data_IF_903392582201
#
_entry.id   IF_903392582201
#
_cell.length_a   1.000
_cell.length_b   1.000
_cell.length_c   1.000
_cell.angle_alpha   90.00
_cell.angle_beta   90.00
_cell.angle_gamma   90.00
#
_symmetry.space_group_name_H-M   'P 1'
#
loop_
_entity.id
_entity.type
_entity.pdbx_description
1 polymer ?
#
# COMPACT_ATOMS: atom_id res chain seq x y z
N UNK A 1 -16.76 4.87 21.43
CA UNK A 1 -17.01 4.81 19.94
C UNK A 1 -16.28 3.55 19.96
N UNK A 2 -17.15 3.02 18.81
CA UNK A 2 -16.99 1.72 17.69
C UNK A 2 -15.71 2.04 17.55
N UNK A 3 -15.13 0.44 17.91
CA UNK A 3 -13.76 0.33 16.98
C UNK A 3 -13.40 -1.28 16.85
N UNK A 4 -12.88 -1.14 15.80
CA UNK A 4 -12.29 -2.83 15.42
C UNK A 4 -10.95 -3.39 16.02
N UNK A 5 -10.59 -4.46 17.30
CA UNK A 5 -9.38 -3.87 18.67
C UNK A 5 -8.65 -5.41 17.64
N UNK A 6 -7.67 -5.79 17.64
CA UNK A 6 -6.65 -6.79 17.29
C UNK A 6 -6.35 -7.56 18.74
N UNK A 7 -7.37 -8.51 19.08
CA UNK A 7 -6.77 -9.18 20.77
C UNK A 7 -5.41 -10.36 20.05
N UNK A 8 -5.61 -10.92 19.64
CA UNK A 8 -4.41 -11.76 19.03
C UNK A 8 -4.82 -12.38 17.46
N UNK A 9 -3.60 -13.34 16.89
CA UNK A 9 -3.70 -13.96 16.20
C UNK A 9 -5.05 -14.59 15.88
N UNK A 10 -5.93 -13.99 14.61
CA UNK A 10 -7.49 -15.03 14.54
C UNK A 10 -8.71 -14.55 15.32
N UNK A 11 -8.33 -13.16 15.91
CA UNK A 11 -8.90 -12.57 17.20
C UNK A 11 -9.06 -10.97 16.63
N UNK A 12 -9.90 -10.52 16.21
CA UNK A 12 -10.77 -9.41 15.83
C UNK A 12 -11.88 -8.76 16.56
N UNK A 13 -12.01 -8.08 17.34
CA UNK A 13 -13.04 -7.63 17.99
C UNK A 13 -13.50 -6.22 17.92
N UNK A 14 -14.96 -6.34 17.80
CA UNK A 14 -15.45 -4.99 17.92
C UNK A 14 -16.36 -4.42 18.82
N UNK A 15 -15.36 -3.55 19.48
CA UNK A 15 -15.76 -2.99 21.35
C UNK A 15 -16.02 -1.67 20.96
N UNK A 16 -16.61 -1.12 22.23
CA UNK A 16 -16.69 -0.03 22.67
C UNK A 16 -15.86 0.63 23.31
N UNK A 17 -14.19 1.37 22.46
CA UNK A 17 -13.40 1.95 23.37
C UNK A 17 -13.79 3.68 23.92
N UNK A 18 -12.77 4.36 24.49
CA UNK A 18 -12.45 5.69 24.50
C UNK A 18 -11.19 6.57 24.15
N UNK A 19 -10.92 7.42 23.50
CA UNK A 19 -9.69 7.67 23.28
C UNK A 19 -9.45 8.26 24.63
N UNK A 20 -7.69 8.44 24.55
CA UNK A 20 -7.17 8.60 25.36
C UNK A 20 -7.14 10.47 25.31
N UNK A 21 -6.45 10.58 26.50
CA UNK A 21 -6.67 12.05 26.31
C UNK A 21 -6.17 12.91 25.34
N UNK A 22 -6.04 14.01 24.48
CA UNK A 22 -5.55 14.29 23.28
C UNK A 22 -4.45 15.15 24.19
N UNK A 23 -3.10 15.46 23.23
CA UNK A 23 -2.05 16.34 23.87
C UNK A 23 -1.69 17.34 22.53
N UNK A 24 -1.34 18.50 23.05
CA UNK A 24 -1.28 20.17 22.32
C UNK A 24 -0.87 19.76 21.07
N UNK A 25 0.04 19.07 20.54
CA UNK A 25 0.25 18.98 19.22
C UNK A 25 -0.64 17.47 18.30
N UNK A 26 -1.33 17.08 18.98
CA UNK A 26 -2.57 16.05 18.36
C UNK A 26 -3.83 16.40 17.72
N UNK A 27 -4.55 15.82 16.76
CA UNK A 27 -5.95 16.47 16.25
C UNK A 27 -6.73 14.30 16.69
N UNK A 28 -7.53 14.96 16.89
CA UNK A 28 -9.01 13.86 16.72
C UNK A 28 -9.38 14.27 15.70
N UNK A 29 -9.36 13.11 14.72
CA UNK A 29 -10.33 13.42 13.21
C UNK A 29 -11.76 12.10 13.71
N UNK A 30 -12.41 12.34 12.41
CA UNK A 30 -13.96 11.52 12.65
C UNK A 30 -13.27 10.58 10.83
N UNK A 31 -12.97 9.10 11.19
CA UNK A 31 -12.25 8.31 10.09
C UNK A 31 -13.62 8.33 9.25
N UNK A 32 -13.57 8.73 7.61
CA UNK A 32 -14.13 8.86 6.71
C UNK A 32 -13.97 7.39 6.16
N UNK A 33 -12.89 7.11 5.61
CA UNK A 33 -12.48 5.49 5.03
C UNK A 33 -11.43 5.00 5.30
N UNK A 34 -11.10 4.16 5.52
CA UNK A 34 -9.65 3.14 5.70
C UNK A 34 -9.32 2.18 5.08
N UNK A 35 -8.61 2.33 4.26
CA UNK A 35 -8.26 0.74 3.58
C UNK A 35 -7.70 -0.41 4.30
N UNK A 36 -8.57 -1.20 3.66
CA UNK A 36 -7.72 -3.07 4.26
C UNK A 36 -6.29 -3.02 3.54
N UNK A 37 -5.36 -3.42 4.07
CA UNK A 37 -4.16 -4.07 3.61
C UNK A 37 -4.11 -5.38 3.87
N UNK A 38 -2.92 -6.22 2.67
CA UNK A 38 -2.69 -7.62 2.65
C UNK A 38 -1.89 -7.18 4.22
N UNK A 39 -0.95 -6.45 4.74
CA UNK A 39 -0.34 -6.29 6.33
C UNK A 39 -1.20 -6.61 7.25
N UNK A 40 -2.70 -5.90 7.18
CA UNK A 40 -3.96 -6.50 8.23
C UNK A 40 -3.95 -8.02 8.07
N UNK A 41 -4.44 -8.84 6.84
CA UNK A 41 -4.34 -10.51 6.94
C UNK A 41 -3.14 -10.79 7.33
N UNK A 42 -1.83 -10.33 7.20
CA UNK A 42 -0.57 -11.02 7.40
C UNK A 42 -0.47 -11.16 9.28
N UNK A 43 -0.75 -9.49 9.74
CA UNK A 43 -1.34 -9.51 11.32
C UNK A 43 -2.61 -10.18 11.72
N UNK A 44 -3.45 -10.45 10.92
CA UNK A 44 -4.68 -11.19 11.68
C UNK A 44 -4.44 -12.79 11.74
N UNK A 45 -3.49 -13.45 10.77
CA UNK A 45 -2.88 -14.63 10.63
C UNK A 45 -1.90 -15.06 11.07
N UNK A 46 -1.11 -14.07 11.70
CA UNK A 46 -0.24 -14.24 12.70
C UNK A 46 1.15 -14.35 11.97
N UNK A 47 1.13 -13.53 10.42
CA UNK A 47 2.92 -13.66 9.77
C UNK A 47 3.69 -12.25 9.74
N UNK A 48 2.50 -11.30 10.87
CA UNK A 48 3.31 -9.64 11.01
C UNK A 48 2.76 -9.40 12.45
N UNK A 49 3.62 -8.51 13.13
CA UNK A 49 3.59 -8.26 14.25
C UNK A 49 2.82 -7.27 14.32
N UNK A 50 1.84 -7.28 15.45
CA UNK A 50 0.91 -5.87 15.55
C UNK A 50 0.98 -6.10 17.52
N UNK A 51 0.68 -4.69 17.96
CA UNK A 51 0.43 -4.84 19.45
C UNK A 51 -0.91 -5.48 19.42
N UNK A 52 -0.86 -5.93 20.54
CA UNK A 52 -2.09 -6.44 20.90
C UNK A 52 -3.38 -5.35 22.03
N UNK A 53 -4.11 -5.28 21.74
CA UNK A 53 -5.37 -4.38 22.24
C UNK A 53 -5.03 -2.97 21.31
N UNK A 54 -4.85 -3.26 20.23
CA UNK A 54 -4.73 -2.36 19.53
C UNK A 54 -5.87 -2.08 18.35
N UNK A 55 -6.35 -1.06 17.81
CA UNK A 55 -7.20 -0.96 16.61
C UNK A 55 -6.57 -0.70 15.33
N UNK A 56 -6.30 -2.13 14.45
CA UNK A 56 -6.11 -2.30 13.16
C UNK A 56 -6.47 -0.64 12.58
N UNK A 57 -5.66 -0.92 11.12
CA UNK A 57 -6.13 0.44 10.20
C UNK A 57 -5.27 1.39 9.60
N UNK A 58 -4.70 1.49 9.00
CA UNK A 58 -3.10 2.60 8.66
C UNK A 58 -3.32 3.26 7.15
N UNK A 59 -3.96 2.70 6.52
CA UNK A 59 -4.47 3.62 5.28
C UNK A 59 -5.46 4.27 5.18
N UNK A 60 -5.68 5.39 6.13
CA UNK A 60 -6.85 6.16 6.52
C UNK A 60 -7.01 7.67 5.91
N UNK A 61 -8.38 8.08 5.53
CA UNK A 61 -8.36 9.38 5.97
C UNK A 61 -9.57 10.17 6.23
N UNK A 62 -9.78 11.18 6.69
CA UNK A 62 -11.13 12.12 7.88
C UNK A 62 -10.83 13.37 7.99
N UNK A 63 -11.90 14.29 8.85
CA UNK A 63 -12.00 15.01 9.09
C UNK A 63 -11.49 15.94 10.51
N UNK A 64 -11.33 16.61 10.46
CA UNK A 64 -10.88 17.07 12.10
C UNK A 64 -11.94 17.71 12.65
N UNK A 65 -12.01 17.08 13.82
CA UNK A 65 -13.17 17.49 14.87
C UNK A 65 -13.29 18.06 16.09
N UNK A 66 -11.52 17.71 16.93
CA UNK A 66 -10.80 18.36 17.70
C UNK A 66 -9.45 18.31 17.70
N UNK A 67 -8.69 19.76 17.91
CA UNK A 67 -7.35 20.10 17.50
C UNK A 67 -6.98 20.71 18.84
N UNK A 68 -5.42 20.15 18.95
CA UNK A 68 -4.50 20.82 20.60
C UNK A 68 -4.38 22.06 20.07
N UNK A 69 -3.75 22.82 20.85
CA UNK A 69 -3.74 23.62 21.12
C UNK A 69 -2.10 24.17 19.84
N UNK A 70 -1.22 23.14 20.13
CA UNK A 70 -0.26 23.74 19.40
C UNK A 70 -0.36 23.45 17.94
N UNK A 71 -1.61 22.72 17.26
CA UNK A 71 -2.03 22.41 15.97
C UNK A 71 -1.91 23.52 14.99
N UNK A 72 -1.11 24.35 14.94
CA UNK A 72 -0.73 25.41 13.97
C UNK A 72 -0.98 25.09 12.33
N UNK A 73 -1.89 25.95 11.93
CA UNK A 73 -2.32 25.38 10.26
C UNK A 73 -3.48 24.28 9.85
N UNK A 74 -4.30 24.03 11.21
CA UNK A 74 -5.29 23.07 11.46
C UNK A 74 -6.23 23.59 11.41
N UNK A 75 -7.33 23.64 10.87
CA UNK A 75 -8.55 24.09 11.07
C UNK A 75 -9.67 22.73 11.82
N UNK A 76 -10.83 22.95 12.37
CA UNK A 76 -11.61 21.68 12.70
C UNK A 76 -12.80 22.04 11.00
N UNK A 77 -13.02 20.61 10.86
CA UNK A 77 -13.56 20.61 9.63
C UNK A 77 -12.63 20.31 8.42
N UNK A 78 -11.20 20.18 8.84
CA UNK A 78 -10.19 20.44 7.28
C UNK A 78 -10.64 18.35 7.27
N UNK A 79 -10.83 18.54 6.24
CA UNK A 79 -10.08 16.77 5.55
C UNK A 79 -8.74 16.60 5.45
N UNK A 80 -7.94 15.80 6.11
CA UNK A 80 -6.44 15.25 6.02
C UNK A 80 -6.53 13.62 5.75
N UNK A 81 -5.42 13.58 4.88
CA UNK A 81 -5.10 12.35 4.76
C UNK A 81 -3.66 11.67 5.53
N UNK A 82 -3.71 10.61 6.46
CA UNK A 82 -2.79 10.44 7.31
C UNK A 82 -1.79 9.25 7.01
N UNK A 83 0.07 10.18 7.20
CA UNK A 83 0.96 8.86 7.20
C UNK A 83 1.12 8.63 8.58
N UNK A 84 0.89 6.81 8.41
CA UNK A 84 0.85 6.14 9.78
C UNK A 84 2.10 5.71 10.40
N UNK A 85 3.22 6.58 9.76
CA UNK A 85 4.92 5.64 10.30
C UNK A 85 4.87 7.30 10.81
N UNK A 86 5.19 7.13 12.63
CA UNK A 86 6.01 7.65 13.46
C UNK A 86 7.45 7.27 13.37
N UNK A 87 8.04 8.42 13.35
CA UNK A 87 9.57 8.43 13.11
C UNK A 87 9.82 9.22 14.77
N UNK A 88 11.65 8.62 15.26
CA UNK A 88 11.50 9.52 16.64
C UNK A 88 12.41 10.92 15.93
N UNK A 89 12.71 10.90 14.96
CA UNK A 89 13.68 12.00 14.14
C UNK A 89 14.89 12.25 15.17
N UNK A 90 15.68 11.31 15.70
CA UNK A 90 16.56 11.29 16.94
C UNK A 90 17.91 10.16 17.00
N UNK A 91 17.05 8.22 16.13
CA UNK A 91 18.56 7.91 16.53
C UNK A 91 19.12 7.94 15.12
N UNK A 92 19.97 7.32 14.63
CA UNK A 92 21.17 6.91 14.22
C UNK A 92 20.53 7.33 12.58
N UNK A 93 19.53 6.40 12.20
CA UNK A 93 18.90 5.81 11.15
C UNK A 93 18.19 7.03 10.64
N UNK A 94 17.68 7.83 11.64
CA UNK A 94 16.85 8.92 11.24
C UNK A 94 17.88 10.26 10.88
N UNK A 95 18.47 10.29 11.56
CA UNK A 95 19.42 10.91 11.12
C UNK A 95 20.26 11.15 10.14
N UNK A 96 20.59 9.79 9.50
CA UNK A 96 20.98 9.49 7.99
C UNK A 96 20.09 9.71 7.51
N UNK A 97 18.62 9.72 7.36
CA UNK A 97 17.88 10.06 6.46
C UNK A 97 16.92 8.61 5.66
N UNK A 98 17.37 8.02 7.13
CA UNK A 98 17.19 6.52 7.01
C UNK A 98 15.76 6.04 7.85
N UNK A 99 14.90 6.73 7.65
CA UNK A 99 13.69 6.97 8.32
C UNK A 99 12.81 5.85 9.05
N UNK A 100 12.91 4.66 7.38
CA UNK A 100 11.92 3.27 8.03
C UNK A 100 12.82 2.36 8.57
N UNK A 101 13.91 2.67 8.88
CA UNK A 101 14.78 1.79 9.78
C UNK A 101 14.56 2.28 11.56
N UNK A 102 13.81 3.09 11.75
CA UNK A 102 13.85 3.98 12.99
C UNK A 102 14.12 3.12 14.07
N UNK A 103 14.81 3.12 14.84
CA UNK A 103 14.65 2.33 16.55
C UNK A 103 13.56 2.30 17.28
N UNK A 104 12.84 3.25 17.63
CA UNK A 104 11.49 3.94 17.85
C UNK A 104 10.33 4.15 16.78
N UNK A 105 10.29 3.20 16.02
CA UNK A 105 9.20 3.12 14.51
C UNK A 105 8.04 2.70 15.49
N UNK A 106 6.61 3.60 15.20
CA UNK A 106 5.57 3.66 15.61
C UNK A 106 4.71 3.47 14.49
N UNK A 107 3.54 3.25 14.41
CA UNK A 107 2.34 2.82 13.58
C UNK A 107 1.16 3.05 13.85
N UNK A 108 0.32 3.90 13.35
CA UNK A 108 -1.05 3.92 13.69
C UNK A 108 -1.56 2.78 12.63
N UNK A 109 -2.82 2.18 13.64
CA UNK A 109 -3.00 0.89 12.70
C UNK A 109 -2.49 -0.43 12.83
N UNK A 110 -1.16 -0.71 13.59
CA UNK A 110 -0.18 -1.81 13.90
C UNK A 110 0.73 -1.62 15.39
N UNK A 111 1.03 -0.82 15.78
CA UNK A 111 1.52 -0.67 17.27
C UNK A 111 0.97 0.53 18.21
N UNK A 112 0.34 1.58 17.34
CA UNK A 112 -0.92 2.53 17.68
C UNK A 112 -2.13 2.36 17.29
N UNK A 113 -3.00 2.99 17.68
CA UNK A 113 -4.43 2.92 17.60
C UNK A 113 -4.47 3.27 15.73
N UNK A 114 -5.41 2.73 15.27
CA UNK A 114 -5.58 3.41 13.84
C UNK A 114 -7.30 3.61 13.40
N UNK A 115 -7.33 3.18 12.21
CA UNK A 115 -8.24 3.72 11.18
C UNK A 115 -9.68 3.08 10.83
N UNK A 116 -9.69 1.87 11.81
CA UNK A 116 -10.67 1.03 11.94
C UNK A 116 -11.86 1.37 13.19
N UNK A 117 -11.80 2.49 13.24
CA UNK A 117 -12.74 2.95 14.55
C UNK A 117 -13.34 4.20 13.56
N UNK A 118 -14.29 4.56 14.68
CA UNK A 118 -15.35 5.78 14.21
C UNK A 118 -14.23 7.20 14.09
N UNK A 119 -13.43 7.55 15.59
CA UNK A 119 -12.08 8.70 15.37
C UNK A 119 -10.99 7.96 15.64
N UNK A 120 -10.12 8.37 15.78
CA UNK A 120 -8.58 8.40 15.82
C UNK A 120 -7.88 9.51 16.46
N UNK A 121 -6.96 9.68 17.00
CA UNK A 121 -5.91 10.55 17.62
C UNK A 121 -4.59 10.45 16.52
N UNK A 122 -4.48 11.83 16.35
CA UNK A 122 -3.02 11.48 15.08
C UNK A 122 -2.37 12.81 15.52
N UNK A 123 -1.01 12.81 15.23
CA UNK A 123 -0.20 13.74 15.74
C UNK A 123 0.14 14.48 14.52
N UNK A 124 -0.17 15.76 14.59
CA UNK A 124 0.10 16.69 13.25
C UNK A 124 1.50 16.37 12.31
N UNK A 125 2.35 15.80 12.70
CA UNK A 125 3.49 15.51 12.18
C UNK A 125 3.06 14.57 11.02
N UNK A 126 2.14 14.26 11.27
CA UNK A 126 1.27 12.84 10.14
C UNK A 126 0.16 13.15 9.27
N UNK A 127 -0.19 14.35 9.59
CA UNK A 127 -1.48 14.93 8.86
C UNK A 127 -1.21 15.69 7.70
N UNK A 128 -2.07 15.16 6.60
CA UNK A 128 -1.92 16.30 5.60
C UNK A 128 -3.18 16.81 4.75
N UNK A 129 -2.98 17.95 4.43
CA UNK A 129 -4.29 18.40 4.13
C UNK A 129 -4.21 18.07 3.21
N UNK A 130 -6.39 18.10 2.65
CA UNK A 130 -6.76 17.78 1.58
C UNK A 130 -7.80 18.70 1.02
N UNK A 131 -7.39 19.25 -0.11
CA UNK A 131 -8.79 19.90 -0.56
C UNK A 131 -10.31 19.86 0.17
N UNK A 132 -10.77 20.47 0.18
CA UNK A 132 -12.16 20.47 0.80
C UNK A 132 -12.58 19.47 0.45
N UNK A 133 -13.17 19.60 -0.88
CA UNK A 133 -14.41 18.84 -1.97
C UNK A 133 -13.44 17.51 -2.43
N UNK A 134 -12.14 17.05 -1.85
CA UNK A 134 -11.66 15.95 -2.49
C UNK A 134 -12.01 14.88 -1.62
N UNK A 135 -12.23 13.79 -2.21
CA UNK A 135 -12.87 12.02 -1.80
C UNK A 135 -11.98 11.89 -1.05
N UNK A 136 -12.77 11.47 0.17
CA UNK A 136 -12.40 10.76 1.45
C UNK A 136 -11.63 9.48 0.77
N UNK A 137 -12.34 8.97 0.44
CA UNK A 137 -12.27 7.19 0.06
C UNK A 137 -11.07 7.17 -0.93
N UNK A 138 -10.74 8.31 -2.11
CA UNK A 138 -9.31 8.50 -2.62
C UNK A 138 -8.32 8.74 -2.03
N UNK A 139 -8.50 9.55 -0.68
CA UNK A 139 -7.32 9.79 0.08
C UNK A 139 -6.41 8.72 0.77
N UNK A 140 -8.12 8.15 1.12
CA UNK A 140 -7.51 6.70 1.99
C UNK A 140 -6.26 5.99 0.87
N UNK A 141 -6.06 6.01 -0.58
CA UNK A 141 -5.16 5.44 -1.19
C UNK A 141 -3.66 5.83 -1.01
N UNK A 142 -3.64 6.78 0.15
CA UNK A 142 -2.72 7.90 0.19
C UNK A 142 -0.94 7.29 0.47
N UNK A 143 -1.80 6.48 2.07
CA UNK A 143 -0.46 5.62 1.66
C UNK A 143 -0.08 4.64 1.58
N UNK A 144 -1.21 3.47 0.89
CA UNK A 144 -0.21 2.87 -0.45
C UNK A 144 0.46 3.35 -2.10
N UNK A 145 -0.39 4.47 -2.42
CA UNK A 145 0.84 5.30 -2.86
C UNK A 145 1.71 5.48 -3.20
N UNK A 146 2.01 5.55 -1.09
CA UNK A 146 3.29 6.80 -0.96
C UNK A 146 4.19 5.62 -0.88
N UNK A 147 4.07 3.90 -0.49
CA UNK A 147 4.74 2.94 -0.68
C UNK A 147 4.91 2.90 -1.96
N UNK A 148 4.06 2.88 -2.59
CA UNK A 148 4.42 2.55 -4.29
C UNK A 148 5.40 3.43 -4.99
N UNK A 149 5.55 4.51 -4.47
CA UNK A 149 6.37 6.01 -4.77
C UNK A 149 7.64 5.13 -4.78
N UNK A 150 7.61 4.92 -3.59
CA UNK A 150 9.22 4.38 -3.13
C UNK A 150 9.75 2.99 -3.57
N UNK A 151 8.91 2.12 -4.14
CA UNK A 151 9.12 1.21 -4.99
C UNK A 151 9.23 1.35 -6.35
N UNK A 152 8.86 2.47 -6.90
CA UNK A 152 9.46 3.19 -8.36
C UNK A 152 10.85 4.07 -7.86
N UNK A 153 10.61 4.49 -6.86
CA UNK A 153 12.45 5.23 -6.86
C UNK A 153 13.25 4.15 -6.66
N UNK A 154 13.26 2.83 -6.12
CA UNK A 154 13.70 2.09 -6.09
C UNK A 154 14.14 1.33 -7.33
N UNK A 155 13.37 1.02 -8.25
CA UNK A 155 13.40 0.70 -9.64
C UNK A 155 14.38 1.30 -10.64
N UNK A 156 14.40 2.96 -10.29
CA UNK A 156 15.01 3.62 -10.92
C UNK A 156 15.06 3.61 -12.52
N UNK A 157 13.29 3.66 -13.08
CA UNK A 157 12.68 3.87 -14.43
C UNK A 157 13.31 4.91 -14.89
N UNK A 158 13.95 4.42 -16.32
CA UNK A 158 14.45 5.49 -17.03
C UNK A 158 13.61 5.94 -18.57
N UNK A 159 13.08 7.23 -18.78
CA UNK A 159 12.82 7.10 -20.49
C UNK A 159 13.33 6.01 -21.28
N UNK A 160 11.99 5.12 -21.80
CA UNK A 160 12.42 4.04 -22.95
C UNK A 160 12.33 2.57 -22.38
N UNK A 161 12.62 2.75 -20.63
CA UNK A 161 12.62 1.41 -20.13
C UNK A 161 11.20 0.49 -20.29
N UNK A 162 11.28 -1.01 -21.18
CA UNK A 162 10.37 -1.77 -20.90
C UNK A 162 9.99 -2.35 -19.11
N UNK A 163 8.91 -2.05 -18.56
CA UNK A 163 8.52 -2.64 -17.11
C UNK A 163 7.54 -3.80 -16.90
N UNK A 164 8.00 -4.71 -16.51
CA UNK A 164 6.56 -5.59 -15.87
C UNK A 164 6.29 -5.68 -14.42
N UNK A 165 4.83 -5.76 -14.76
CA UNK A 165 4.94 -5.65 -13.25
C UNK A 165 3.81 -7.06 -12.96
N UNK A 166 4.30 -7.56 -12.02
CA UNK A 166 3.82 -8.75 -11.62
C UNK A 166 2.71 -8.64 -10.39
N UNK A 167 1.29 -9.34 -10.52
CA UNK A 167 0.36 -9.07 -10.17
C UNK A 167 -0.65 -7.44 -10.27
N UNK A 168 -1.66 -7.74 -10.95
CA UNK A 168 -2.55 -6.90 -11.15
C UNK A 168 -3.32 -6.83 -10.01
N UNK A 169 -3.41 -6.62 -8.75
CA UNK A 169 -4.07 -6.37 -7.24
C UNK A 169 -3.69 -4.51 -7.36
N UNK A 170 -4.28 -4.06 -6.29
CA UNK A 170 -4.62 -2.46 -6.53
C UNK A 170 -2.92 -2.14 -6.33
N UNK A 171 -2.07 -2.93 -5.43
CA UNK A 171 -0.87 -2.34 -5.72
C UNK A 171 0.51 -2.13 -7.16
N UNK A 172 -0.44 -3.73 -8.28
CA UNK A 172 0.36 -3.57 -9.16
C UNK A 172 -0.54 -2.26 -10.23
N UNK A 173 -1.68 -2.13 -10.32
CA UNK A 173 -2.25 -0.98 -10.79
C UNK A 173 -2.09 0.58 -10.10
N UNK A 174 -1.42 0.78 -9.53
CA UNK A 174 -0.64 1.53 -8.44
C UNK A 174 0.61 1.71 -9.54
N UNK A 175 1.31 1.01 -9.58
CA UNK A 175 2.75 1.06 -9.97
C UNK A 175 2.63 0.53 -11.11
N UNK A 176 1.60 0.25 -11.75
CA UNK A 176 1.36 0.66 -13.53
C UNK A 176 1.71 2.39 -13.70
N UNK A 177 0.50 2.86 -13.18
CA UNK A 177 0.61 4.17 -13.54
C UNK A 177 1.94 5.09 -13.35
N UNK A 178 2.56 4.35 -11.78
CA UNK A 178 3.68 5.55 -11.67
C UNK A 178 4.89 5.20 -12.56
N UNK A 179 4.69 4.05 -13.11
CA UNK A 179 6.17 3.68 -13.91
C UNK A 179 5.88 4.05 -15.50
N UNK A 180 4.46 4.28 -15.85
CA UNK A 180 4.24 5.51 -16.88
C UNK A 180 4.51 6.48 -16.98
N UNK A 181 4.40 7.00 -15.47
CA UNK A 181 4.83 8.83 -15.43
C UNK A 181 6.32 8.76 -15.12
N UNK A 182 6.85 8.11 -14.51
CA UNK A 182 8.42 7.55 -14.85
C UNK A 182 8.83 7.76 -15.88
N UNK A 183 8.02 7.62 -17.16
CA UNK A 183 8.74 7.62 -18.36
C UNK A 183 9.06 5.76 -19.03
N UNK A 184 7.82 5.15 -18.20
CA UNK A 184 8.43 3.43 -19.40
C UNK A 184 7.65 3.70 -20.30
N UNK A 185 8.23 2.86 -21.20
CA UNK A 185 7.72 3.04 -22.91
C UNK A 185 6.66 1.66 -23.63
N UNK A 186 6.93 0.71 -22.49
CA UNK A 186 5.86 -0.45 -22.65
C UNK A 186 5.88 -0.76 -21.30
N UNK A 187 4.65 -1.37 -20.83
CA UNK A 187 4.28 -1.93 -19.48
C UNK A 187 3.69 -2.99 -19.52
N UNK A 188 3.98 -3.70 -19.40
CA UNK A 188 3.28 -5.53 -19.42
C UNK A 188 3.11 -5.88 -17.94
N UNK A 189 1.47 -6.03 -17.61
CA UNK A 189 0.77 -6.94 -16.27
C UNK A 189 0.92 -8.06 -16.33
N UNK A 190 1.57 -8.48 -15.12
CA UNK A 190 0.92 -10.04 -15.44
C UNK A 190 -0.22 -10.75 -14.22
N UNK A 191 -1.25 -10.94 -14.24
CA UNK A 191 -2.68 -11.34 -13.61
C UNK A 191 -3.35 -12.63 -14.27
N UNK A 192 -3.47 -13.63 -13.67
CA UNK A 192 -3.90 -14.70 -13.36
C UNK A 192 -5.60 -14.44 -13.08
N UNK A 193 -5.98 -13.39 -12.72
CA UNK A 193 -7.16 -13.09 -12.80
C UNK A 193 -8.13 -11.94 -13.77
N UNK A 194 -8.78 -12.43 -15.09
CA UNK A 194 -9.33 -12.21 -16.10
C UNK A 194 -9.75 -10.92 -15.61
N UNK A 195 -10.94 -10.66 -14.49
CA UNK A 195 -11.96 -9.83 -14.21
C UNK A 195 -10.89 -8.44 -13.94
N UNK A 196 -9.47 -8.80 -12.98
CA UNK A 196 -8.69 -7.77 -13.55
C UNK A 196 -8.08 -6.76 -14.57
N UNK A 197 -8.18 -7.78 -15.67
CA UNK A 197 -7.47 -7.16 -17.13
C UNK A 197 -7.52 -5.73 -17.50
N UNK A 198 -9.39 -5.69 -17.33
CA UNK A 198 -9.60 -4.27 -17.84
C UNK A 198 -8.99 -3.71 -17.12
N UNK A 199 -8.92 -3.65 -15.69
CA UNK A 199 -8.33 -2.11 -15.00
C UNK A 199 -7.01 -1.52 -15.38
N UNK A 200 -6.61 -2.56 -15.93
CA UNK A 200 -4.76 -2.43 -16.04
C UNK A 200 -5.29 -1.89 -17.51
N UNK A 201 -5.75 -2.09 -18.40
CA UNK A 201 -5.59 -1.30 -19.41
C UNK A 201 -6.75 -0.29 -19.70
N UNK A 202 -7.47 -0.31 -18.64
CA UNK A 202 -7.46 1.39 -18.63
C UNK A 202 -6.59 2.27 -17.67
N UNK A 203 -5.83 1.89 -16.82
CA UNK A 203 -5.02 2.55 -16.27
C UNK A 203 -3.71 2.26 -17.06
N UNK A 204 -3.74 1.91 -18.24
CA UNK A 204 -2.70 2.21 -19.32
C UNK A 204 -1.42 0.66 -19.42
N UNK A 205 -1.57 0.10 -19.01
CA UNK A 205 -0.95 -1.20 -19.46
C UNK A 205 -1.16 -1.68 -20.86
N UNK A 206 -0.19 -1.69 -21.60
CA UNK A 206 0.48 -1.97 -23.21
C UNK A 206 -0.15 -3.37 -23.59
N UNK A 207 0.32 -4.72 -22.28
CA UNK A 207 0.45 -5.63 -22.63
C UNK A 207 -0.48 -6.30 -20.97
N UNK A 208 -1.31 -7.29 -21.08
CA UNK A 208 -1.68 -8.30 -20.06
C UNK A 208 -1.59 -9.65 -20.40
N UNK A 209 -0.47 -10.70 -19.72
CA UNK A 209 -0.56 -11.91 -19.76
C UNK A 209 -0.76 -12.54 -18.41
N UNK A 210 -1.49 -13.72 -18.29
CA UNK A 210 -1.41 -14.73 -17.33
C UNK A 210 -0.20 -15.53 -16.82
N UNK A 211 -0.12 -15.84 -15.76
CA UNK A 211 0.98 -16.67 -15.86
C UNK A 211 0.46 -17.89 -15.98
N UNK A 212 -0.44 -18.49 -16.19
CA UNK A 212 -1.12 -20.10 -16.61
C UNK A 212 -0.78 -20.40 -18.20
N UNK A 213 -0.73 -19.15 -18.95
CA UNK A 213 -0.10 -19.90 -20.17
C UNK A 213 0.75 -20.15 -20.49
N UNK A 214 0.84 -21.56 -21.31
CA UNK A 214 1.89 -22.36 -21.89
C UNK A 214 3.31 -21.91 -21.97
N UNK A 215 3.07 -20.33 -23.08
CA UNK A 215 3.92 -19.24 -23.71
C UNK A 215 4.20 -18.42 -23.08
N UNK A 216 4.31 -17.91 -21.52
CA UNK A 216 4.13 -16.55 -21.13
C UNK A 216 5.36 -16.03 -20.94
N UNK A 217 6.75 -16.79 -20.94
CA UNK A 217 8.13 -16.39 -21.23
C UNK A 217 8.47 -15.85 -22.36
N UNK A 218 8.28 -16.60 -23.30
CA UNK A 218 7.97 -16.57 -24.86
C UNK A 218 7.13 -15.24 -25.15
N UNK A 219 6.70 -14.99 -24.78
CA UNK A 219 5.45 -13.94 -24.90
C UNK A 219 5.62 -12.56 -24.53
N UNK A 220 6.52 -12.22 -23.33
CA UNK A 220 6.40 -11.55 -22.82
C UNK A 220 8.29 -11.09 -23.05
N UNK A 221 9.35 -12.29 -23.50
CA UNK A 221 10.50 -12.10 -23.92
C UNK A 221 10.16 -11.53 -25.43
N UNK A 222 9.02 -12.04 -26.41
CA UNK A 222 8.77 -11.32 -27.51
C UNK A 222 8.72 -9.80 -27.39
N UNK A 223 7.66 -9.62 -26.10
CA UNK A 223 6.87 -8.07 -25.84
C UNK A 223 8.41 -7.26 -25.70
N UNK A 224 9.21 -7.46 -25.08
CA UNK A 224 10.40 -6.83 -24.22
C UNK A 224 11.76 -7.02 -25.30
N UNK A 225 11.80 -7.31 -26.24
CA UNK A 225 12.91 -7.83 -26.91
C UNK A 225 13.91 -8.82 -26.09
N UNK A 226 13.84 -10.00 -25.14
CA UNK A 226 14.37 -10.38 -24.47
C UNK A 226 14.75 -9.92 -23.03
N UNK A 227 13.54 -9.71 -22.62
CA UNK A 227 13.22 -9.25 -21.19
C UNK A 227 13.39 -8.06 -20.79
N UNK A 228 12.32 -7.81 -19.25
CA UNK A 228 12.10 -6.49 -19.43
C UNK A 228 13.32 -5.58 -18.96
N UNK A 229 13.53 -4.31 -18.73
CA UNK A 229 14.75 -3.44 -18.28
C UNK A 229 14.21 -3.30 -16.91
N UNK A 230 13.15 -3.41 -16.41
CA UNK A 230 12.40 -3.41 -14.96
C UNK A 230 11.44 -4.41 -14.50
N UNK A 231 11.68 -5.21 -13.42
CA UNK A 231 10.18 -5.91 -12.86
C UNK A 231 10.07 -5.62 -11.64
N UNK A 232 8.76 -5.68 -11.10
CA UNK A 232 8.16 -5.20 -9.91
C UNK A 232 7.82 -6.22 -9.69
N UNK A 233 7.41 -7.17 -8.77
CA UNK A 233 7.08 -7.90 -8.21
C UNK A 233 6.06 -7.50 -7.10
N UNK A 234 4.85 -7.59 -6.82
CA UNK A 234 3.67 -6.65 -6.10
C UNK A 234 2.71 -8.22 -5.78
N UNK A 235 3.33 -9.41 -5.34
CA UNK A 235 2.32 -10.35 -5.04
C UNK A 235 2.76 -10.57 -3.63
N UNK A 236 4.02 -10.91 -3.62
CA UNK A 236 4.80 -11.55 -1.86
C UNK A 236 4.93 -13.20 -1.81
N UNK A 237 5.01 -13.29 -3.36
CA UNK A 237 5.15 -15.25 -3.43
C UNK A 237 6.45 -15.76 -4.23
N UNK A 238 7.58 -16.93 -3.25
CA UNK A 238 8.32 -17.21 -4.11
C UNK A 238 8.64 -17.66 -5.25
N UNK A 239 7.08 -17.84 -5.79
CA UNK A 239 7.00 -18.21 -7.05
C UNK A 239 6.99 -16.93 -7.95
N UNK A 240 6.43 -16.18 -7.63
CA UNK A 240 6.28 -14.40 -8.04
C UNK A 240 7.79 -13.89 -8.34
N UNK A 241 8.23 -13.79 -7.19
CA UNK A 241 10.03 -13.46 -7.21
C UNK A 241 11.11 -14.80 -7.79
N UNK A 242 10.26 -15.65 -8.21
CA UNK A 242 11.36 -16.50 -9.36
C UNK A 242 10.74 -16.56 -10.68
N UNK A 243 9.61 -16.32 -11.00
CA UNK A 243 9.05 -15.48 -12.45
C UNK A 243 9.73 -14.21 -12.88
N UNK A 244 9.58 -13.41 -11.73
CA UNK A 244 10.82 -12.00 -11.99
C UNK A 244 11.82 -12.23 -12.20
N UNK A 245 12.73 -13.15 -11.97
CA UNK A 245 14.03 -13.64 -12.11
C UNK A 245 13.97 -14.33 -13.59
N UNK A 246 12.75 -14.36 -13.96
CA UNK A 246 12.97 -15.68 -15.50
C UNK A 246 12.57 -14.00 -16.47
N UNK A 247 12.06 -13.40 -15.97
CA UNK A 247 11.61 -12.15 -17.04
C UNK A 247 12.26 -11.17 -17.32
N UNK A 248 13.43 -10.77 -16.46
CA UNK A 248 14.33 -9.66 -16.30
C UNK A 248 15.76 -9.77 -16.94
N UNK A 249 15.93 -9.09 -18.37
CA UNK A 249 17.06 -9.26 -18.91
C UNK A 249 18.49 -8.93 -18.60
N UNK A 250 19.40 -8.85 -19.33
CA UNK A 250 20.94 -8.39 -18.34
C UNK A 250 20.77 -7.00 -17.96
N UNK A 251 21.61 -7.15 -17.10
CA UNK A 251 21.79 -4.97 -16.86
C UNK A 251 20.29 -4.99 -15.84
N UNK A 252 19.34 -5.85 -15.78
CA UNK A 252 18.05 -5.00 -15.54
C UNK A 252 17.91 -5.38 -13.98
N UNK A 253 16.71 -4.37 -13.36
CA UNK A 253 16.61 -4.39 -11.96
C UNK A 253 15.23 -5.42 -11.73
N UNK A 254 15.12 -5.95 -10.77
CA UNK A 254 14.19 -6.42 -9.85
C UNK A 254 13.86 -5.31 -8.57
N UNK A 255 12.63 -5.30 -8.91
CA UNK A 255 12.37 -4.74 -7.01
C UNK A 255 11.10 -5.58 -6.39
N UNK A 256 11.90 -6.44 -5.40
CA UNK A 256 10.68 -7.38 -4.69
C UNK A 256 9.60 -6.17 -3.44
N UNK A 257 8.76 -6.20 -3.64
CA UNK A 257 7.42 -4.69 -3.07
C UNK A 257 6.56 -5.80 -2.16
N UNK A 258 6.20 -6.90 -2.82
CA UNK A 258 5.23 -8.30 -2.32
C UNK A 258 5.81 -8.17 -0.79
N UNK A 259 5.06 -8.22 0.09
CA UNK A 259 5.71 -8.94 1.44
C UNK A 259 5.86 -10.66 1.49
N UNK A 260 6.52 -11.26 1.41
CA UNK A 260 6.07 -12.94 1.81
C UNK A 260 5.86 -13.02 2.97
N UNK A 261 5.20 -14.20 2.94
CA UNK A 261 4.95 -14.98 4.10
C UNK A 261 6.21 -15.27 5.38
N UNK A 262 6.56 -15.08 6.33
CA UNK A 262 8.10 -15.48 7.44
C UNK A 262 8.49 -16.78 7.05
N UNK A 263 9.77 -17.07 6.68
CA UNK A 263 10.21 -18.33 6.59
C UNK A 263 10.39 -18.53 5.10
N UNK A 264 9.52 -18.03 4.12
CA UNK A 264 9.53 -18.32 2.94
C UNK A 264 10.68 -17.58 2.24
N UNK A 265 11.62 -18.44 1.34
CA UNK A 265 12.59 -18.61 0.49
C UNK A 265 12.42 -18.88 -1.13
N UNK A 266 14.11 -18.60 -1.40
CA UNK A 266 14.13 -18.71 -2.77
C UNK A 266 15.27 -18.99 -3.39
N UNK A 267 15.30 -19.73 -4.71
CA UNK A 267 16.60 -20.12 -5.12
C UNK A 267 16.80 -19.17 -6.09
N UNK A 268 18.27 -18.67 -5.88
CA UNK A 268 18.82 -17.96 -6.60
C UNK A 268 20.32 -18.32 -7.33
N UNK A 269 20.46 -18.25 -9.04
CA UNK A 269 20.60 -19.06 -9.58
C UNK A 269 22.60 -18.01 -9.51
N UNK A 270 23.26 -18.57 -8.91
CA UNK A 270 24.27 -17.11 -8.60
C UNK A 270 25.06 -16.96 -9.85
N UNK A 271 25.25 -18.32 -10.84
CA UNK A 271 25.78 -18.35 -11.91
C UNK A 271 25.21 -17.36 -13.14
N UNK A 272 23.63 -17.18 -13.14
CA UNK A 272 22.49 -16.57 -14.11
C UNK A 272 22.60 -15.00 -13.38
N UNK A 273 22.72 -14.91 -12.21
CA UNK A 273 22.58 -13.63 -11.58
C UNK A 273 23.69 -12.88 -12.07
N UNK A 274 24.91 -13.35 -11.79
CA UNK A 274 26.38 -12.47 -12.34
C UNK A 274 26.63 -12.40 -13.80
N UNK A 275 25.99 -13.70 -14.32
CA UNK A 275 26.40 -13.60 -16.02
C UNK A 275 25.26 -11.93 -16.73
N UNK A 276 23.85 -12.25 -15.62
CA UNK A 276 23.05 -10.55 -16.12
C UNK A 276 23.39 -9.71 -15.59
N UNK A 277 24.16 -9.66 -14.57
CA UNK A 277 24.23 -8.22 -13.79
C UNK A 277 23.18 -7.79 -13.33
N UNK A 278 22.72 -8.95 -12.47
CA UNK A 278 21.23 -8.48 -11.61
C UNK A 278 21.48 -7.12 -11.03
N UNK A 279 20.66 -6.76 -10.66
CA UNK A 279 20.35 -5.90 -9.42
C UNK A 279 18.85 -5.94 -8.94
N UNK A 280 19.17 -6.46 -7.23
CA UNK A 280 17.87 -6.69 -6.57
C UNK A 280 17.19 -5.90 -6.07
N UNK A 281 16.51 -5.24 -5.54
CA UNK A 281 15.68 -4.28 -4.26
C UNK A 281 15.41 -4.84 -3.85
N UNK A 282 14.87 -4.47 -2.67
CA UNK A 282 13.53 -4.48 -2.02
C UNK A 282 13.31 -2.72 -1.57
N UNK A 283 11.99 -3.08 -1.05
CA UNK A 283 11.17 -1.23 -0.95
C UNK A 283 10.57 -1.81 0.53
N UNK A 284 10.80 -1.15 1.57
CA UNK A 284 10.07 -0.79 2.95
C UNK A 284 9.65 0.15 3.26
N UNK A 285 8.51 0.75 3.90
CA UNK A 285 7.53 1.48 4.20
C UNK A 285 7.55 2.25 3.34
N UNK A 286 6.95 4.05 3.50
CA UNK A 286 7.02 5.41 2.69
C UNK A 286 8.51 6.11 3.02
N UNK A 287 8.97 6.21 3.42
CA UNK A 287 9.97 7.60 3.59
C UNK A 287 10.38 8.14 2.86
N UNK A 288 9.80 9.92 3.27
CA UNK A 288 9.87 11.19 2.51
C UNK A 288 8.86 10.98 1.62
N UNK A 289 8.09 9.67 0.86
CA UNK A 289 7.42 9.98 0.07
C UNK A 289 5.26 10.09 0.13
N UNK A 290 5.34 10.38 0.98
CA UNK A 290 3.40 10.85 1.71
C UNK A 290 3.28 12.13 0.93
N UNK A 291 3.80 13.23 1.17
CA UNK A 291 3.39 14.00 0.54
C UNK A 291 3.20 14.25 -1.11
N UNK A 292 4.49 13.60 -1.63
CA UNK A 292 4.35 13.33 -2.91
C UNK A 292 3.38 12.54 -3.28
N UNK A 293 2.71 11.34 -3.04
CA UNK A 293 1.39 10.79 -2.57
C UNK A 293 0.32 11.79 -2.89
N UNK A 294 -0.02 12.60 -1.77
CA UNK A 294 -0.67 13.50 -1.75
C UNK A 294 -1.05 14.39 -3.19
N UNK A 295 0.20 14.76 -3.62
CA UNK A 295 0.23 15.59 -4.57
C UNK A 295 -0.06 15.08 -6.32
N UNK A 296 0.44 13.53 -6.30
CA UNK A 296 0.05 13.28 -7.07
C UNK A 296 -1.23 12.84 -7.29
N UNK A 297 -2.16 12.76 -5.94
CA UNK A 297 -3.54 12.48 -5.65
C UNK A 297 -4.68 13.80 -6.30
N UNK A 298 -4.59 14.76 -5.75
CA UNK A 298 -4.91 16.13 -5.66
C UNK A 298 -5.09 16.38 -7.36
N UNK A 299 -3.43 16.25 -7.89
CA UNK A 299 -3.56 16.39 -9.03
C UNK A 299 -3.94 15.56 -10.18
N UNK A 300 -4.29 14.78 -9.86
CA UNK A 300 -5.11 13.71 -10.38
C UNK A 300 -4.10 13.08 -11.32
N UNK A 301 -2.99 12.95 -10.95
CA UNK A 301 -1.49 11.97 -12.15
C UNK A 301 -1.67 10.71 -11.67
N UNK A 302 -2.21 9.97 -11.10
CA UNK A 302 -2.55 9.05 -10.67
C UNK A 302 -3.92 8.82 -10.24
N UNK A 303 -4.67 8.09 -10.92
CA UNK A 303 -6.25 7.86 -10.71
C UNK A 303 -6.53 6.58 -10.27
N UNK A 304 -7.14 6.76 -8.99
CA UNK A 304 -7.80 5.66 -7.96
C UNK A 304 -9.17 5.53 -8.13
N UNK A 305 -10.20 6.55 -8.66
CA UNK A 305 -11.26 6.24 -8.40
C UNK A 305 -11.79 5.63 -9.69
N UNK A 306 -10.78 5.07 -10.10
CA UNK A 306 -11.21 3.99 -11.23
C UNK A 306 -11.02 2.42 -10.49
N UNK A 307 -10.21 2.57 -9.69
CA UNK A 307 -10.07 1.22 -8.86
C UNK A 307 -11.17 0.73 -8.10
N UNK A 308 -11.86 -0.49 -8.41
CA UNK A 308 -12.94 -1.34 -7.28
C UNK A 308 -13.02 -1.06 -6.54
N UNK A 309 -13.77 -0.29 -5.41
CA UNK A 309 -13.41 -0.18 -3.74
C UNK A 309 -14.91 -0.50 -3.38
N UNK A 310 -15.11 -1.80 -2.44
CA UNK A 310 -15.96 -2.33 -2.03
C UNK A 310 -16.01 -1.44 -0.47
N UNK A 311 -17.13 -1.29 0.18
CA UNK A 311 -17.11 -0.80 1.31
C UNK A 311 -17.54 -1.83 2.49
N UNK A 312 -16.73 -1.50 3.40
CA UNK A 312 -17.42 -2.22 4.52
C UNK A 312 -17.47 -1.37 5.94
N UNK A 313 -18.26 -1.64 6.67
CA UNK A 313 -19.04 -1.48 8.11
C UNK A 313 -18.44 -2.61 9.17
N UNK A 314 -18.67 -1.61 10.55
CA UNK A 314 -17.89 -2.55 11.40
C UNK A 314 -18.39 -4.12 11.23
N UNK A 315 -19.78 -4.40 10.90
CA UNK A 315 -19.78 -6.00 11.13
C UNK A 315 -19.07 -6.86 10.06
N UNK A 316 -18.91 -6.24 8.88
CA UNK A 316 -18.28 -6.39 7.47
C UNK A 316 -17.05 -6.95 7.53
N UNK A 317 -16.36 -5.72 8.26
CA UNK A 317 -14.95 -5.75 8.48
C UNK A 317 -14.56 -7.07 8.90
N UNK A 318 -14.92 -7.56 10.11
CA UNK A 318 -14.25 -8.53 10.59
C UNK A 318 -14.70 -9.98 10.00
N UNK A 319 -15.42 -10.28 9.10
CA UNK A 319 -15.94 -11.12 8.12
C UNK A 319 -14.98 -11.30 7.65
N UNK A 320 -14.48 -10.70 6.66
CA UNK A 320 -13.29 -10.38 5.65
C UNK A 320 -11.83 -11.04 5.94
N UNK A 321 -11.88 -11.15 7.16
CA UNK A 321 -10.58 -11.76 8.08
C UNK A 321 -10.49 -13.63 8.15
N UNK A 322 -11.97 -13.42 8.32
CA UNK A 322 -12.20 -14.80 8.33
C UNK A 322 -12.69 -15.83 7.33
N UNK A 323 -13.54 -15.60 6.32
CA UNK A 323 -13.27 -15.64 4.73
C UNK A 323 -11.70 -15.29 4.20
N UNK A 324 -11.49 -16.72 3.91
CA UNK A 324 -9.91 -16.38 3.21
C UNK A 324 -10.16 -15.67 1.83
N UNK A 325 -9.53 -14.55 1.53
CA UNK A 325 -9.37 -13.41 1.22
C UNK A 325 -9.98 -14.08 -0.89
N UNK A 326 -11.14 -13.85 -0.94
CA UNK A 326 -11.37 -14.62 -2.16
C UNK A 326 -12.34 -13.42 -2.92
N UNK A 327 -11.58 -12.40 -3.25
CA UNK A 327 -11.93 -11.65 -3.96
C UNK A 327 -11.90 -11.33 -5.51
N UNK A 328 -12.85 -10.66 -6.15
CA UNK A 328 -12.72 -10.13 -7.55
C UNK A 328 -12.83 -8.48 -7.23
N UNK A 329 -12.86 -8.72 -6.10
CA UNK A 329 -12.47 -7.09 -5.69
C UNK A 329 -10.72 -6.52 -5.78
N UNK A 330 -10.92 -5.65 -5.86
CA UNK A 330 -9.52 -4.86 -5.79
C UNK A 330 -9.15 -4.35 -4.50
N UNK A 331 -9.67 -3.66 -3.63
CA UNK A 331 -9.56 -3.13 -2.75
C UNK A 331 -11.08 -2.81 -1.56
N UNK A 332 -10.69 -3.31 -0.75
CA UNK A 332 -11.82 -3.22 0.34
C UNK A 332 -11.60 -1.90 1.61
N UNK A 333 -12.52 -1.21 1.28
CA UNK A 333 -12.18 -0.10 2.74
C UNK A 333 -13.55 0.14 3.98
N UNK A 334 -12.81 -0.03 5.13
CA UNK A 334 -13.81 0.44 6.11
C UNK A 334 -14.50 1.88 6.23
N UNK A 335 -16.07 2.21 6.07
CA UNK A 335 -16.32 3.53 6.41
C UNK A 335 -17.03 2.85 7.91
N UNK A 336 -17.23 4.33 8.85
CA UNK A 336 -18.13 4.98 9.48
C UNK A 336 -19.88 4.61 9.11
N UNK A 337 -19.71 5.38 8.32
CA UNK A 337 -20.57 5.93 7.48
C UNK A 337 -21.91 5.06 6.48
N UNK A 338 -21.47 4.25 6.63
CA UNK A 338 -22.25 2.41 5.81
C UNK A 338 -23.62 2.52 7.32
N UNK A 339 -24.87 2.67 6.73
CA UNK A 339 -25.65 2.48 7.66
C UNK A 339 -26.45 1.41 7.16
N UNK A 340 -26.24 0.08 8.66
CA UNK A 340 -27.00 -1.08 8.33
C UNK A 340 -28.10 -0.81 8.14
N UNK A 341 -28.28 -2.11 6.68
CA UNK A 341 -29.94 -1.83 5.86
C UNK A 341 -30.40 -2.91 6.93
N UNK A 342 -30.93 -2.57 8.12
CA UNK A 342 -32.01 -2.96 8.90
C UNK A 342 -32.63 -3.96 7.93
#
# INVERSE_FOLDING_TARGET
>A
MKSVVFRDTENLEIIETKLRNLKDDELIIEVANCGVCGTDFHIFNGHSHAKKNTILGHEFAGTIIVKGIDCNGFEIGDNIAVDPNIYCGKCDYCKAGKIQFCENHKALGVTEDGGFAEYVIVPTSQAYLLPKEYSLSDAAFAEPLSCCIRGIDQAEIKHGDSVIIVGGGTIGLLMLQLAKLAGASKIIVIEPNEKKHKYALELGADYILSPDRINLLYEANKTTNGGADKVIECVGSPDAVTLSLQLIKRGGTIVIFGLAPEGKSIKLNLQEAFKKELTIKTSFLNPFTFGRAIDLLINRKVEVSSIPVTQLGFDSITEIFSTSYKSNTLKYQFTNKLKETL
#
